data_IF_586670533575
#
_entry.id   IF_586670533575
#
_cell.length_a   1.000
_cell.length_b   1.000
_cell.length_c   1.000
_cell.angle_alpha   90.00
_cell.angle_beta   90.00
_cell.angle_gamma   90.00
#
_symmetry.space_group_name_H-M   'P 1'
#
loop_
_entity.id
_entity.type
_entity.pdbx_description
1 polymer ?
#
# COMPACT_ATOMS: atom_id res chain seq x y z
N UNK A 1 -38.22 19.69 -39.57
CA UNK A 1 -37.05 20.83 -39.54
C UNK A 1 -36.39 19.70 -38.47
N UNK A 2 -35.95 18.43 -39.31
CA UNK A 2 -35.20 17.68 -38.24
C UNK A 2 -33.47 17.91 -39.03
N UNK A 3 -32.69 18.05 -38.10
CA UNK A 3 -31.03 17.47 -38.32
C UNK A 3 -30.83 16.11 -38.03
N UNK A 4 -30.44 15.54 -39.77
CA UNK A 4 -29.78 14.29 -39.50
C UNK A 4 -28.52 14.61 -39.41
N UNK A 5 -27.95 14.27 -38.19
CA UNK A 5 -26.58 13.56 -38.15
C UNK A 5 -25.84 12.72 -39.24
N UNK A 6 -25.00 12.90 -40.22
CA UNK A 6 -24.20 12.25 -41.15
C UNK A 6 -23.58 11.17 -40.27
N UNK A 7 -23.93 10.04 -39.68
CA UNK A 7 -23.09 8.80 -40.14
C UNK A 7 -22.22 8.53 -41.00
N UNK A 8 -21.07 8.78 -40.40
CA UNK A 8 -20.03 8.67 -42.02
C UNK A 8 -19.68 6.30 -41.44
N UNK A 9 -19.45 6.15 -42.32
CA UNK A 9 -19.71 4.35 -42.02
C UNK A 9 -18.10 4.05 -41.84
N UNK A 10 -17.62 4.61 -41.34
CA UNK A 10 -15.99 3.91 -40.87
C UNK A 10 -15.81 3.99 -39.73
N UNK A 11 -17.12 4.51 -38.56
CA UNK A 11 -16.38 4.59 -37.13
C UNK A 11 -16.87 3.80 -36.39
N UNK A 12 -16.11 2.28 -36.77
CA UNK A 12 -15.92 1.11 -36.14
C UNK A 12 -15.44 1.55 -34.58
N UNK A 13 -15.98 1.41 -33.58
CA UNK A 13 -15.66 1.50 -32.31
C UNK A 13 -14.57 0.79 -31.73
N UNK A 14 -13.23 1.38 -32.19
CA UNK A 14 -11.73 0.49 -31.71
C UNK A 14 -12.20 0.82 -30.26
N UNK A 15 -12.05 -0.36 -29.85
CA UNK A 15 -11.61 -0.74 -28.56
C UNK A 15 -10.55 -0.28 -27.83
N UNK A 16 -10.52 0.72 -27.21
CA UNK A 16 -9.39 1.51 -26.53
C UNK A 16 -8.87 0.61 -25.73
N UNK A 17 -8.04 0.27 -25.90
CA UNK A 17 -7.24 -0.70 -25.04
C UNK A 17 -6.04 0.70 -24.70
N UNK A 18 -6.51 1.30 -23.58
CA UNK A 18 -5.63 1.94 -23.14
C UNK A 18 -4.54 1.23 -22.65
N UNK A 19 -3.33 1.89 -23.45
CA UNK A 19 -2.24 1.08 -23.51
C UNK A 19 -1.68 2.00 -22.36
N UNK A 20 -1.39 1.48 -21.40
CA UNK A 20 -0.74 2.51 -20.26
C UNK A 20 0.88 2.22 -20.14
N UNK A 21 1.45 3.40 -20.92
CA UNK A 21 3.20 3.23 -21.09
C UNK A 21 3.55 3.51 -19.90
N UNK A 22 4.07 2.34 -19.48
CA UNK A 22 4.97 2.43 -17.96
C UNK A 22 6.05 3.33 -18.45
N UNK A 23 6.74 3.94 -17.07
CA UNK A 23 8.22 4.49 -17.31
C UNK A 23 9.41 3.39 -17.65
N UNK A 24 10.25 4.37 -17.86
CA UNK A 24 11.60 2.59 -18.31
C UNK A 24 11.92 1.79 -16.92
N UNK A 25 12.20 3.09 -16.23
CA UNK A 25 12.18 2.24 -14.83
C UNK A 25 11.71 1.41 -14.02
N UNK A 26 10.51 1.83 -13.87
CA UNK A 26 9.14 0.73 -13.68
C UNK A 26 9.42 -0.53 -14.48
N UNK A 27 9.96 -0.72 -15.30
CA UNK A 27 9.99 -2.08 -16.48
C UNK A 27 10.95 -3.02 -16.13
N UNK A 28 12.42 -2.19 -15.17
CA UNK A 28 13.50 -2.93 -14.89
C UNK A 28 13.22 -3.35 -13.62
N UNK A 29 12.43 -3.03 -12.61
CA UNK A 29 11.83 -3.48 -11.12
C UNK A 29 11.19 -4.76 -11.09
N UNK A 30 12.21 -5.67 -10.75
CA UNK A 30 11.69 -7.48 -10.18
C UNK A 30 10.90 -7.37 -9.44
N UNK A 31 9.73 -8.50 -9.31
CA UNK A 31 8.66 -8.68 -8.32
C UNK A 31 9.50 -8.88 -7.16
N UNK A 32 9.42 -8.60 -5.80
CA UNK A 32 9.85 -8.82 -4.50
C UNK A 32 9.64 -10.63 -4.07
N UNK A 33 11.01 -11.47 -3.98
CA UNK A 33 10.73 -12.61 -3.95
C UNK A 33 10.12 -13.29 -2.39
N UNK A 34 10.38 -12.10 -1.34
CA UNK A 34 9.85 -12.47 -0.40
C UNK A 34 8.49 -12.52 -0.14
N UNK A 35 7.76 -11.71 -0.90
CA UNK A 35 6.20 -11.22 -0.89
C UNK A 35 5.91 -12.53 -1.79
N UNK A 36 6.13 -13.13 -2.85
CA UNK A 36 5.35 -13.89 -3.52
C UNK A 36 5.31 -15.48 -2.22
N UNK A 37 6.51 -15.36 -1.64
CA UNK A 37 6.96 -17.02 -0.58
C UNK A 37 5.76 -16.27 0.20
N UNK A 38 6.07 -14.88 0.96
CA UNK A 38 5.03 -14.73 2.12
C UNK A 38 3.22 -15.16 1.40
N UNK A 39 3.16 -14.25 0.05
CA UNK A 39 2.09 -14.66 -0.28
C UNK A 39 1.52 -16.45 -0.48
N UNK A 40 2.18 -17.35 -0.86
CA UNK A 40 2.42 -18.74 -1.32
C UNK A 40 1.89 -19.25 0.03
N UNK A 41 2.73 -19.32 1.50
CA UNK A 41 2.38 -19.52 2.64
C UNK A 41 1.42 -18.99 3.14
N UNK A 42 0.63 -17.83 3.07
CA UNK A 42 -0.79 -17.74 3.50
C UNK A 42 -1.41 -18.72 2.47
N UNK A 43 -1.39 -18.33 0.84
CA UNK A 43 -2.67 -19.23 0.32
C UNK A 43 -2.37 -21.11 0.58
N UNK A 44 -1.13 -21.61 1.25
CA UNK A 44 -0.87 -22.49 1.61
C UNK A 44 -1.73 -23.10 2.77
N UNK A 45 -1.70 -21.95 3.98
CA UNK A 45 -2.61 -21.96 5.33
C UNK A 45 -3.86 -21.93 5.12
N UNK A 46 -4.06 -21.03 4.23
CA UNK A 46 -5.94 -20.43 4.82
C UNK A 46 -6.46 -21.77 4.02
N UNK A 47 -5.59 -23.19 3.03
CA UNK A 47 -6.13 -24.33 2.58
C UNK A 47 -6.13 -25.12 3.10
N UNK A 48 -6.02 -24.97 4.78
CA UNK A 48 -5.63 -26.11 5.59
C UNK A 48 -3.91 -26.73 5.25
N UNK A 49 -3.13 -26.49 4.95
CA UNK A 49 -1.99 -26.98 5.00
C UNK A 49 -1.14 -26.86 6.08
N UNK A 50 -0.25 -27.97 6.66
CA UNK A 50 0.53 -27.37 7.73
C UNK A 50 1.84 -26.60 7.49
N UNK A 51 1.54 -25.30 7.28
CA UNK A 51 3.03 -24.46 6.48
C UNK A 51 4.14 -23.61 7.72
N UNK A 52 5.12 -23.70 8.11
CA UNK A 52 5.77 -23.02 8.84
C UNK A 52 6.54 -21.90 8.07
N UNK A 53 6.12 -20.71 7.96
CA UNK A 53 6.83 -19.60 7.52
C UNK A 53 7.48 -18.67 8.02
N UNK A 54 8.68 -18.98 7.50
CA UNK A 54 10.10 -18.49 8.05
C UNK A 54 10.31 -17.14 7.48
N UNK A 55 9.77 -16.81 6.09
CA UNK A 55 9.61 -15.44 5.17
C UNK A 55 9.65 -13.95 5.84
N UNK A 56 8.41 -14.58 6.39
CA UNK A 56 8.51 -12.90 7.06
C UNK A 56 9.48 -12.43 8.43
N UNK A 57 9.85 -11.06 8.41
CA UNK A 57 10.78 -10.29 8.95
C UNK A 57 10.15 -9.30 10.07
N UNK A 58 8.45 -9.78 10.03
CA UNK A 58 7.84 -8.97 11.50
C UNK A 58 8.06 -9.63 12.87
N UNK A 59 7.88 -9.35 13.84
CA UNK A 59 8.06 -9.91 15.03
C UNK A 59 6.36 -10.80 15.20
N UNK A 60 6.30 -11.47 16.00
CA UNK A 60 5.54 -12.33 16.46
C UNK A 60 4.30 -12.18 17.77
N UNK A 61 4.94 -10.78 17.89
CA UNK A 61 4.42 -10.48 19.56
C UNK A 61 3.30 -8.95 19.09
N UNK A 62 2.74 -8.87 19.71
CA UNK A 62 1.65 -7.40 19.39
C UNK A 62 2.53 -6.16 19.68
N UNK A 63 1.84 -5.11 19.53
CA UNK A 63 2.27 -3.35 19.53
C UNK A 63 2.79 -3.64 21.02
N UNK A 64 3.03 -3.43 22.02
CA UNK A 64 3.32 -2.80 23.21
C UNK A 64 2.12 -1.92 23.74
N UNK A 65 1.67 -2.37 24.97
CA UNK A 65 0.40 -1.80 25.27
C UNK A 65 0.11 -0.07 25.69
N UNK A 66 1.68 0.44 25.94
CA UNK A 66 1.62 1.67 26.48
C UNK A 66 1.40 2.52 24.65
N UNK A 67 2.08 1.64 23.57
CA UNK A 67 1.91 2.32 22.28
C UNK A 67 0.35 2.42 21.75
N UNK A 68 0.01 1.30 22.04
CA UNK A 68 -1.84 1.34 21.51
C UNK A 68 -2.69 1.97 22.50
N UNK A 69 -2.74 2.75 23.41
CA UNK A 69 -3.09 3.41 24.35
C UNK A 69 -2.76 5.36 23.55
N UNK A 70 -1.31 4.89 23.59
CA UNK A 70 -1.01 6.71 22.97
C UNK A 70 -1.81 6.79 21.51
N UNK A 71 -2.05 5.63 20.68
CA UNK A 71 -2.52 5.79 19.44
C UNK A 71 -4.19 6.14 19.65
N UNK A 72 -4.72 5.17 20.65
CA UNK A 72 -6.08 5.92 21.09
C UNK A 72 -6.07 7.40 21.75
N UNK A 73 -5.89 7.90 22.36
CA UNK A 73 -5.63 8.96 22.65
C UNK A 73 -5.23 10.48 21.53
N UNK A 74 -4.55 9.67 21.12
CA UNK A 74 -4.14 10.68 19.96
C UNK A 74 -5.32 10.75 18.94
N UNK A 75 -6.30 9.60 18.28
CA UNK A 75 -7.36 9.63 18.22
C UNK A 75 -8.42 10.51 18.51
N UNK A 76 -8.48 10.02 19.93
CA UNK A 76 -9.81 10.90 20.83
C UNK A 76 -9.59 12.12 20.79
N UNK A 77 -7.60 13.02 20.63
CA UNK A 77 -7.37 14.51 21.18
C UNK A 77 -7.80 14.75 19.81
N UNK A 78 -7.70 14.37 18.84
CA UNK A 78 -8.29 14.96 17.15
C UNK A 78 -6.97 15.08 16.33
N UNK A 79 -6.04 14.28 16.79
CA UNK A 79 -5.14 14.24 16.13
C UNK A 79 -4.39 13.39 14.47
N UNK A 80 -5.50 14.11 13.95
CA UNK A 80 -6.28 13.40 12.39
C UNK A 80 -5.78 14.27 11.13
N UNK A 81 -5.18 15.38 11.67
CA UNK A 81 -4.86 16.12 10.58
C UNK A 81 -3.04 16.25 9.87
N UNK A 82 -3.28 16.68 9.09
CA UNK A 82 -1.55 17.11 8.59
C UNK A 82 -0.88 17.15 9.53
N UNK A 83 0.49 16.43 9.42
CA UNK A 83 1.84 16.54 10.24
C UNK A 83 2.60 17.51 9.32
N UNK A 84 3.70 18.36 9.55
CA UNK A 84 5.07 18.83 9.47
C UNK A 84 5.73 17.37 8.09
N UNK A 85 6.01 18.02 7.00
CA UNK A 85 6.67 16.71 6.20
C UNK A 85 7.46 15.89 6.85
N UNK A 86 8.81 16.72 7.48
CA UNK A 86 9.55 16.19 8.61
C UNK A 86 8.87 15.75 10.00
N UNK A 87 7.74 15.34 9.90
CA UNK A 87 6.84 14.94 11.13
C UNK A 87 6.76 15.69 12.33
N UNK A 88 5.70 15.04 13.45
CA UNK A 88 5.65 15.99 14.75
C UNK A 88 7.25 16.35 15.20
N UNK A 89 7.17 17.78 15.83
CA UNK A 89 8.37 17.75 16.42
C UNK A 89 8.35 16.87 17.84
N UNK A 90 7.78 16.87 18.37
CA UNK A 90 7.72 16.08 19.81
C UNK A 90 8.30 14.63 19.63
N UNK A 91 8.12 13.89 18.14
CA UNK A 91 8.66 12.49 17.87
C UNK A 91 10.01 12.97 17.47
N UNK A 92 9.86 13.86 16.64
CA UNK A 92 12.13 14.35 16.16
C UNK A 92 12.51 14.55 17.53
N UNK A 93 12.31 14.64 18.46
CA UNK A 93 13.08 15.37 19.63
C UNK A 93 13.01 14.14 20.02
N UNK A 94 12.42 13.40 20.71
CA UNK A 94 12.25 11.95 21.26
C UNK A 94 13.40 10.70 20.72
N UNK A 95 13.19 11.04 19.14
CA UNK A 95 14.04 10.36 17.95
C UNK A 95 15.83 10.41 18.57
N UNK A 96 16.06 12.10 18.53
CA UNK A 96 17.27 12.40 18.57
C UNK A 96 17.41 11.96 19.89
N UNK A 97 17.51 11.93 21.06
CA UNK A 97 17.13 11.53 22.48
C UNK A 97 17.37 10.21 22.48
N UNK A 98 16.81 9.33 21.84
CA UNK A 98 17.30 8.28 21.99
C UNK A 98 18.85 7.84 20.91
N UNK A 99 19.18 8.60 20.33
CA UNK A 99 20.24 8.40 19.59
C UNK A 99 21.37 9.26 20.15
N UNK A 100 21.53 10.05 21.54
CA UNK A 100 22.02 10.46 21.82
C UNK A 100 22.97 9.60 23.33
#
# INVERSE_FOLDING_TARGET
MLYAYHVHPACTILSMKSTIRLSHRLTQLAPSPTLAIAAKAAEMKNSGQPVINLSAGEPDFDTPEPIRKAALLAMESGQTRYTPSDGIRSLRAAIQDKFE
#
